data_IF_886868534796
#
_entry.id   IF_886868534796
#
_cell.length_a   1.000
_cell.length_b   1.000
_cell.length_c   1.000
_cell.angle_alpha   90.00
_cell.angle_beta   90.00
_cell.angle_gamma   90.00
#
_symmetry.space_group_name_H-M   'P 1'
#
loop_
_entity.id
_entity.type
_entity.pdbx_description
1 polymer ?
#
# COMPACT_ATOMS: atom_id res chain seq x y z
N UNK A 1 5.43 -20.69 7.38
CA UNK A 1 4.90 -19.70 6.13
C UNK A 1 5.60 -18.60 6.42
N UNK A 2 5.81 -17.51 7.24
CA UNK A 2 6.76 -16.34 7.34
C UNK A 2 7.90 -16.12 6.54
N UNK A 3 8.71 -17.58 7.20
CA UNK A 3 9.82 -17.45 6.51
C UNK A 3 10.05 -17.78 5.30
N UNK A 4 9.09 -18.54 4.72
CA UNK A 4 9.26 -18.78 3.01
C UNK A 4 8.54 -17.43 2.68
N UNK A 5 8.20 -16.71 2.73
CA UNK A 5 7.39 -15.20 2.64
C UNK A 5 8.53 -14.71 2.23
N UNK A 6 9.79 -14.27 3.27
CA UNK A 6 10.98 -13.80 3.39
C UNK A 6 11.81 -14.40 2.49
N UNK A 7 11.41 -15.19 1.86
CA UNK A 7 12.56 -16.10 1.11
C UNK A 7 12.27 -15.44 -0.44
N UNK A 8 10.87 -15.65 -0.56
CA UNK A 8 10.91 -15.36 -1.96
C UNK A 8 10.06 -13.89 -2.27
N UNK A 9 10.28 -12.79 -1.49
CA UNK A 9 10.46 -11.67 -1.57
C UNK A 9 11.37 -10.99 -2.85
N UNK A 10 10.73 -10.59 -3.98
CA UNK A 10 11.17 -10.00 -5.17
C UNK A 10 12.08 -8.74 -4.48
N UNK A 11 13.16 -8.26 -3.98
CA UNK A 11 13.87 -7.76 -3.37
C UNK A 11 14.71 -6.56 -3.96
N UNK A 12 14.25 -6.78 -5.46
CA UNK A 12 14.28 -6.26 -6.45
C UNK A 12 13.89 -5.48 -7.36
N UNK A 13 12.59 -4.95 -6.95
CA UNK A 13 11.52 -4.28 -7.41
C UNK A 13 11.19 -2.42 -7.29
N UNK A 14 10.37 -2.21 -7.41
CA UNK A 14 9.98 -0.93 -6.66
C UNK A 14 9.57 -0.31 -5.09
N UNK A 15 9.51 -1.63 -4.39
CA UNK A 15 9.51 -1.87 -3.17
C UNK A 15 11.07 -2.37 -2.73
N UNK A 16 12.54 -2.19 -3.46
CA UNK A 16 13.18 -1.93 -3.12
C UNK A 16 13.83 -1.06 -2.57
N UNK A 17 13.92 -0.86 -1.24
CA UNK A 17 14.46 0.63 -0.48
C UNK A 17 15.63 0.04 0.88
N UNK A 18 16.15 -0.94 -0.04
CA UNK A 18 17.40 -1.46 1.29
C UNK A 18 17.26 -2.29 2.13
N UNK A 19 17.90 -2.66 3.21
CA UNK A 19 18.03 -3.43 4.32
C UNK A 19 16.94 -2.99 5.09
N UNK A 20 15.86 -3.69 5.49
CA UNK A 20 14.68 -3.40 6.87
C UNK A 20 14.99 -3.74 7.53
N UNK A 21 15.16 -3.75 9.26
CA UNK A 21 14.56 -4.22 10.24
C UNK A 21 13.88 -5.19 10.08
N UNK A 22 13.91 -6.82 10.37
CA UNK A 22 13.29 -7.54 10.95
C UNK A 22 11.93 -7.12 11.64
N UNK A 23 10.70 -7.66 10.99
CA UNK A 23 9.63 -6.83 12.32
C UNK A 23 9.83 -7.77 13.22
N UNK A 24 10.12 -7.84 14.83
CA UNK A 24 10.31 -8.30 15.99
C UNK A 24 9.77 -9.27 15.76
N UNK A 25 9.68 -10.14 16.34
CA UNK A 25 8.76 -11.47 16.39
C UNK A 25 7.58 -11.24 17.62
N UNK A 26 7.99 -10.41 18.49
CA UNK A 26 6.97 -9.99 19.29
C UNK A 26 6.01 -9.15 19.02
N UNK A 27 6.44 -8.42 18.27
CA UNK A 27 5.20 -7.55 17.21
C UNK A 27 4.17 -8.83 16.47
N UNK A 28 4.37 -10.11 15.65
CA UNK A 28 3.86 -10.76 15.13
C UNK A 28 3.18 -11.66 16.21
N UNK A 29 3.76 -11.80 17.40
CA UNK A 29 2.86 -12.70 18.25
C UNK A 29 1.91 -12.05 18.96
N UNK A 30 1.61 -10.62 18.89
CA UNK A 30 0.83 -9.63 19.62
C UNK A 30 -0.30 -9.47 18.81
N UNK A 31 -0.49 -10.08 17.53
CA UNK A 31 -1.10 -9.58 16.18
C UNK A 31 -1.50 -7.81 16.56
N UNK A 32 -0.99 -7.18 16.88
CA UNK A 32 -0.93 -5.86 17.22
C UNK A 32 -0.38 -4.79 15.87
N UNK A 33 -0.46 -5.45 14.51
CA UNK A 33 0.02 -4.70 13.25
C UNK A 33 -0.65 -3.80 13.11
N UNK A 34 -1.86 -3.29 13.85
CA UNK A 34 -2.83 -2.02 13.14
C UNK A 34 -3.23 -1.61 14.17
N UNK A 35 -3.03 -0.12 14.40
CA UNK A 35 -4.00 0.75 14.96
C UNK A 35 -4.57 1.74 14.08
N UNK A 36 -5.02 2.80 14.77
CA UNK A 36 -5.91 3.91 14.33
C UNK A 36 -4.93 5.02 13.14
N UNK A 37 -3.50 4.21 13.25
CA UNK A 37 -2.39 5.35 12.49
C UNK A 37 -1.85 4.48 11.32
N UNK A 38 -2.02 3.25 12.34
CA UNK A 38 -0.88 2.50 10.98
C UNK A 38 -1.29 0.95 10.94
N UNK A 39 -1.41 0.24 10.05
CA UNK A 39 -1.89 -1.35 9.88
C UNK A 39 -1.15 -1.92 8.70
N UNK A 40 -0.86 -3.03 8.76
CA UNK A 40 -0.88 -4.15 7.52
C UNK A 40 -1.45 -5.38 8.02
N UNK A 41 -2.32 -6.03 6.60
CA UNK A 41 -2.89 -6.70 6.30
C UNK A 41 -2.67 -8.05 5.66
N UNK A 42 -2.48 -9.31 5.64
CA UNK A 42 -2.37 -10.34 4.27
C UNK A 42 -3.56 -10.14 3.44
N UNK A 43 -2.95 -10.33 2.23
CA UNK A 43 -3.57 -10.68 1.19
C UNK A 43 -3.88 -12.05 0.66
N UNK A 44 -5.02 -12.43 1.25
CA UNK A 44 -5.33 -13.82 0.88
C UNK A 44 -6.27 -14.28 -0.54
N UNK A 45 -5.91 -15.27 -1.35
CA UNK A 45 -6.56 -15.86 -2.34
C UNK A 45 -7.50 -16.74 -2.34
N UNK A 46 -8.46 -16.15 -1.95
CA UNK A 46 -10.16 -16.69 -1.87
C UNK A 46 -10.33 -18.16 -2.30
N UNK A 47 -9.72 -18.68 -3.71
CA UNK A 47 -9.39 -19.91 -4.59
C UNK A 47 -9.02 -20.72 -3.32
N UNK A 48 -7.78 -21.04 -2.73
CA UNK A 48 -6.92 -21.83 -2.44
C UNK A 48 -6.69 -20.88 -0.71
N UNK A 49 -7.06 -20.17 -0.13
CA UNK A 49 -6.61 -19.65 1.25
C UNK A 49 -5.21 -18.95 1.39
N UNK A 50 -4.26 -18.93 0.19
CA UNK A 50 -2.97 -19.02 0.23
C UNK A 50 -2.71 -17.83 0.06
N UNK A 51 -1.78 -17.33 1.44
CA UNK A 51 -0.97 -15.44 1.32
C UNK A 51 -0.47 -15.39 0.32
N UNK A 52 -1.06 -14.27 -0.37
CA UNK A 52 -0.38 -13.93 -1.88
C UNK A 52 0.28 -12.47 -1.95
N UNK A 53 0.33 -11.38 -0.91
CA UNK A 53 0.54 -9.97 -0.82
C UNK A 53 0.87 -9.81 0.93
N UNK A 54 0.41 -8.18 1.14
CA UNK A 54 0.68 -7.48 1.97
C UNK A 54 0.01 -6.46 1.76
N UNK A 55 -0.88 -5.69 2.45
CA UNK A 55 -1.68 -4.33 2.12
C UNK A 55 -1.59 -3.44 3.19
N UNK A 56 -0.54 -2.46 3.26
CA UNK A 56 -0.58 -1.72 4.74
C UNK A 56 -1.43 -0.28 4.59
N UNK A 57 -1.22 0.85 5.83
CA UNK A 57 -1.85 2.18 5.64
C UNK A 57 -0.91 2.30 6.64
N UNK A 58 -0.66 3.75 6.58
CA UNK A 58 -0.23 4.83 7.52
C UNK A 58 -0.65 6.20 7.47
N UNK A 59 -0.66 6.79 8.90
CA UNK A 59 -1.31 8.49 8.27
C UNK A 59 -0.04 8.78 8.31
N UNK A 60 0.14 9.44 7.20
CA UNK A 60 0.53 10.23 6.36
C UNK A 60 0.98 11.87 6.66
N UNK A 61 -0.49 12.78 6.33
CA UNK A 61 -0.49 13.79 6.17
C UNK A 61 -1.52 14.89 7.39
N UNK A 62 -0.92 15.56 7.36
CA UNK A 62 -1.98 16.92 8.23
C UNK A 62 -1.87 18.11 6.99
N UNK A 63 -2.35 18.15 6.33
CA UNK A 63 -3.07 18.80 5.37
C UNK A 63 -3.98 20.35 6.27
N UNK A 64 -3.65 20.38 7.71
CA UNK A 64 -4.19 21.13 8.33
C UNK A 64 -4.68 21.23 9.94
N UNK A 65 -4.90 22.01 10.35
CA UNK A 65 -5.00 22.08 11.67
C UNK A 65 -6.20 20.71 12.93
N UNK A 66 -6.89 21.05 11.85
CA UNK A 66 -8.15 19.55 12.28
C UNK A 66 -7.86 18.36 11.80
N UNK A 67 -8.43 17.39 12.82
CA UNK A 67 -8.10 15.67 12.31
C UNK A 67 -8.91 15.01 11.05
N UNK A 68 -10.03 15.92 10.78
CA UNK A 68 -11.26 16.14 9.54
C UNK A 68 -9.94 16.34 8.18
N UNK A 69 -8.26 16.46 8.50
CA UNK A 69 -7.72 17.13 7.30
C UNK A 69 -6.91 15.63 7.00
N UNK A 70 -6.64 14.90 8.00
CA UNK A 70 -6.06 13.79 7.97
C UNK A 70 -6.36 12.94 6.66
N UNK A 71 -4.86 12.09 6.48
CA UNK A 71 -4.93 11.06 5.11
C UNK A 71 -4.32 9.97 5.56
N UNK A 72 -4.75 8.67 4.99
CA UNK A 72 -3.87 7.18 4.82
C UNK A 72 -3.63 7.00 3.85
N UNK A 73 -2.04 6.89 3.74
CA UNK A 73 -1.21 6.32 2.62
C UNK A 73 -1.23 4.87 2.87
N UNK A 74 -1.71 4.43 1.53
CA UNK A 74 -1.44 3.09 1.59
C UNK A 74 -0.91 2.37 0.97
N UNK A 75 0.02 1.44 0.60
CA UNK A 75 1.27 0.71 -0.06
C UNK A 75 0.57 -1.21 -0.34
N UNK A 76 1.27 -1.45 -0.98
CA UNK A 76 0.57 -2.99 -1.41
C UNK A 76 2.20 -3.26 -1.94
N UNK A 77 2.12 -4.92 -2.05
CA UNK A 77 3.18 -6.19 -2.24
C UNK A 77 2.69 -6.97 -2.53
N UNK A 78 2.58 -7.55 -3.41
CA UNK A 78 2.34 -8.88 -4.13
C UNK A 78 3.19 -9.94 -4.68
N UNK A 79 3.25 -11.22 -4.19
CA UNK A 79 4.75 -12.05 -4.93
C UNK A 79 4.32 -12.11 -6.23
N UNK A 80 5.79 -12.18 -7.36
CA UNK A 80 5.13 -12.40 -8.21
C UNK A 80 4.26 -13.34 -8.88
N UNK A 81 4.08 -14.64 -8.53
CA UNK A 81 2.92 -15.19 -9.01
C UNK A 81 1.45 -15.04 -8.95
N UNK A 82 1.54 -13.79 -8.02
CA UNK A 82 0.00 -13.32 -7.95
C UNK A 82 -0.50 -12.04 -8.48
N UNK A 83 1.13 -11.68 -9.62
CA UNK A 83 0.42 -10.48 -10.17
C UNK A 83 -0.34 -10.44 -11.12
N UNK A 84 -0.58 -9.65 -11.95
CA UNK A 84 -1.51 -9.53 -13.45
C UNK A 84 -3.12 -10.21 -13.30
N UNK A 85 -3.66 -10.61 -11.75
CA UNK A 85 -4.79 -11.39 -11.78
C UNK A 85 -6.11 -10.67 -11.38
N UNK A 86 -5.64 -9.30 -11.06
CA UNK A 86 -6.59 -8.24 -10.49
C UNK A 86 -6.56 -8.40 -8.88
N UNK A 87 -6.50 -9.09 -8.39
CA UNK A 87 -5.76 -8.92 -6.98
C UNK A 87 -4.93 -7.65 -6.05
N UNK A 88 -4.54 -7.19 -6.95
CA UNK A 88 -4.33 -5.89 -6.01
C UNK A 88 -5.10 -4.95 -6.12
N UNK A 89 -5.94 -4.94 -7.64
CA UNK A 89 -7.31 -3.56 -7.56
C UNK A 89 -8.18 -3.94 -6.39
N UNK A 90 -8.57 -5.33 -6.35
CA UNK A 90 -9.57 -5.61 -5.13
C UNK A 90 -8.85 -4.88 -4.14
N UNK A 91 -7.46 -5.46 -3.76
CA UNK A 91 -6.94 -5.04 -2.70
C UNK A 91 -6.72 -4.03 -1.90
N UNK A 92 -6.84 -3.27 -3.02
CA UNK A 92 -6.68 -1.62 -2.92
C UNK A 92 -8.10 -0.86 -2.77
N UNK A 93 -8.67 -1.67 -3.19
CA UNK A 93 -10.69 -1.23 -3.62
C UNK A 93 -10.75 -1.27 -2.20
N UNK A 94 -11.01 -2.18 -1.66
CA UNK A 94 -11.39 -2.44 -0.13
C UNK A 94 -10.55 -2.27 1.12
N UNK A 95 -9.19 -2.21 1.12
CA UNK A 95 -8.28 -1.67 1.98
C UNK A 95 -9.43 0.20 2.07
N UNK A 96 -9.01 0.99 1.28
CA UNK A 96 -10.02 2.11 1.15
C UNK A 96 -11.35 2.14 1.42
N UNK A 97 -12.43 1.36 1.34
CA UNK A 97 -13.42 0.69 1.68
C UNK A 97 -13.52 0.47 3.21
N UNK A 98 -12.48 -0.49 3.68
CA UNK A 98 -12.19 -0.27 5.39
C UNK A 98 -12.04 0.82 5.98
N UNK A 99 -10.98 1.58 5.88
CA UNK A 99 -10.35 2.81 6.15
C UNK A 99 -11.27 4.00 6.31
N UNK A 100 -11.88 3.67 5.32
CA UNK A 100 -13.08 4.94 5.22
C UNK A 100 -14.55 4.12 6.60
N UNK A 101 -14.65 3.17 6.55
CA UNK A 101 -15.86 2.43 7.44
C UNK A 101 -15.19 2.53 9.23
N UNK A 102 -13.93 2.17 8.74
CA UNK A 102 -13.21 2.46 10.37
C UNK A 102 -12.55 3.25 10.40
N UNK A 103 -12.37 4.48 10.41
CA UNK A 103 -11.98 6.01 10.59
C UNK A 103 -12.76 7.11 10.03
N UNK A 104 -12.30 8.04 10.82
CA UNK A 104 -12.92 9.61 10.18
C UNK A 104 -12.28 10.15 8.65
N UNK A 105 -11.65 9.61 8.16
CA UNK A 105 -10.21 10.14 6.83
C UNK A 105 -11.55 10.38 6.19
N UNK A 106 -11.30 11.21 5.31
CA UNK A 106 -11.77 11.25 3.88
C UNK A 106 -11.60 11.37 2.94
N UNK A 107 -9.82 11.08 3.04
CA UNK A 107 -8.65 10.59 1.58
C UNK A 107 -7.95 9.47 2.06
N UNK A 108 -7.42 8.69 1.05
CA UNK A 108 -6.70 7.52 1.10
C UNK A 108 -5.89 7.78 -0.41
N UNK A 109 -4.95 7.71 0.17
CA UNK A 109 -3.59 8.15 -1.08
C UNK A 109 -2.78 6.79 -1.25
N UNK A 110 -2.17 6.88 -2.49
CA UNK A 110 -1.01 5.63 -2.88
C UNK A 110 -0.37 6.76 -3.75
N UNK A 111 0.94 6.19 -3.55
CA UNK A 111 2.07 6.86 -4.63
C UNK A 111 2.88 5.27 -5.34
N UNK A 112 3.43 5.69 -6.30
CA UNK A 112 4.25 4.80 -6.87
C UNK A 112 5.43 5.28 -8.17
N UNK A 113 6.13 4.74 -7.95
CA UNK A 113 6.98 4.80 -9.48
C UNK A 113 6.45 5.34 -10.55
N UNK A 114 7.18 6.45 -11.47
CA UNK A 114 6.37 7.05 -12.51
C UNK A 114 6.65 6.20 -13.30
N UNK A 115 7.85 5.07 -13.62
CA UNK A 115 7.92 3.98 -14.60
C UNK A 115 6.83 2.63 -14.25
N UNK A 116 6.35 2.60 -12.89
CA UNK A 116 5.51 1.52 -12.25
C UNK A 116 4.17 1.70 -13.05
N UNK A 117 3.99 1.07 -14.56
CA UNK A 117 2.55 1.74 -15.24
C UNK A 117 1.71 0.39 -14.74
N UNK A 118 2.38 -1.18 -14.48
CA UNK A 118 1.16 -1.97 -13.71
C UNK A 118 0.19 -1.37 -12.57
N UNK A 119 1.11 -0.68 -11.47
CA UNK A 119 0.41 0.49 -10.13
C UNK A 119 -0.37 1.05 -10.53
N UNK A 120 0.21 1.83 -11.57
CA UNK A 120 -0.51 3.30 -12.18
C UNK A 120 -1.98 2.53 -12.35
N UNK A 121 -2.36 1.60 -13.21
CA UNK A 121 -3.04 0.75 -14.02
C UNK A 121 -4.23 0.63 -12.86
N UNK A 122 -3.40 -0.55 -11.89
CA UNK A 122 -4.25 -1.21 -11.16
C UNK A 122 -4.54 -0.27 -9.69
N UNK A 123 -4.49 0.90 -9.14
CA UNK A 123 -4.87 1.95 -8.81
C UNK A 123 -5.91 2.88 -9.37
N UNK A 124 -6.02 3.22 -10.46
CA UNK A 124 -7.19 3.67 -11.57
C UNK A 124 -8.15 2.66 -11.55
N UNK A 125 -7.98 1.40 -12.02
CA UNK A 125 -9.00 0.45 -11.93
C UNK A 125 -9.82 -0.15 -10.52
N UNK A 126 -8.72 0.94 -9.07
CA UNK A 126 -9.35 0.53 -8.21
C UNK A 126 -10.07 1.70 -7.85
N UNK A 127 -10.61 2.77 -8.68
CA UNK A 127 -10.93 3.85 -8.10
C UNK A 127 -10.45 5.52 -7.80
N UNK A 128 -9.03 5.05 -7.98
CA UNK A 128 -8.35 6.30 -7.31
C UNK A 128 -7.60 7.19 -8.27
N UNK A 129 -7.46 8.65 -8.13
CA UNK A 129 -7.48 9.50 -8.98
C UNK A 129 -6.19 9.93 -9.02
N UNK A 130 -5.61 9.90 -9.87
CA UNK A 130 -4.35 10.98 -11.09
C UNK A 130 -4.48 12.13 -10.60
N UNK A 131 -3.47 12.36 -9.48
CA UNK A 131 -3.70 14.28 -9.09
C UNK A 131 -2.31 14.86 -9.45
N UNK A 132 -1.09 14.28 -9.77
CA UNK A 132 0.28 14.69 -10.45
C UNK A 132 1.58 13.69 -9.96
N UNK A 133 2.26 14.37 -10.42
CA UNK A 133 3.72 13.90 -10.23
C UNK A 133 4.82 14.83 -8.81
N UNK A 134 5.83 14.19 -8.23
CA UNK A 134 6.45 14.34 -7.12
C UNK A 134 8.10 14.00 -8.04
N UNK A 135 8.52 15.20 -8.21
CA UNK A 135 9.93 14.82 -9.64
C UNK A 135 10.84 14.43 -8.19
N UNK A 136 11.65 13.49 -8.31
CA UNK A 136 13.16 13.35 -7.75
C UNK A 136 12.61 12.83 -6.10
N UNK A 137 11.50 12.05 -6.00
CA UNK A 137 11.00 12.21 -5.05
C UNK A 137 11.37 10.96 -4.04
N UNK A 138 11.81 10.43 -4.84
CA UNK A 138 12.30 8.54 -4.01
C UNK A 138 13.87 8.29 -4.26
N UNK A 139 14.28 8.35 -3.61
CA UNK A 139 15.93 7.80 -3.70
C UNK A 139 16.23 6.07 -3.94
N UNK A 140 16.09 5.03 -4.81
CA UNK A 140 16.18 3.80 -4.81
C UNK A 140 17.72 3.57 -5.82
N UNK A 141 18.18 2.33 -5.41
CA UNK A 141 18.98 1.48 -6.68
C UNK A 141 20.36 2.60 -7.04
N UNK A 142 20.45 4.08 -6.26
CA UNK A 142 21.65 4.57 -6.47
C UNK A 142 21.05 5.95 -7.11
N UNK A 143 19.72 5.94 -7.12
CA UNK A 143 19.31 7.29 -8.06
C UNK A 143 18.03 7.56 -7.80
N UNK A 144 17.56 9.35 -8.36
CA UNK A 144 16.19 9.80 -7.88
C UNK A 144 15.35 9.63 -8.48
N UNK A 145 13.98 8.65 -7.84
CA UNK A 145 12.84 8.21 -8.86
C UNK A 145 11.63 9.63 -8.50
N UNK A 146 10.70 9.85 -10.10
CA UNK A 146 9.43 10.88 -9.82
C UNK A 146 8.93 9.59 -9.53
N UNK A 147 7.81 10.29 -8.37
CA UNK A 147 6.26 9.62 -7.53
C UNK A 147 5.34 9.91 -8.52
N UNK A 148 4.10 9.20 -8.88
CA UNK A 148 2.93 9.75 -9.13
C UNK A 148 1.93 9.60 -8.30
N UNK A 149 1.45 10.35 -7.97
CA UNK A 149 0.13 10.46 -6.72
C UNK A 149 -1.33 9.98 -7.25
N UNK A 150 -1.46 9.18 -6.26
CA UNK A 150 -3.15 9.14 -6.91
C UNK A 150 -4.24 9.13 -5.12
N UNK A 151 -5.22 9.64 -5.31
CA UNK A 151 -6.05 9.99 -4.10
C UNK A 151 -7.79 9.03 -4.83
N UNK A 152 -8.37 8.82 -3.37
CA UNK A 152 -9.73 8.01 -3.58
C UNK A 152 -10.49 9.05 -2.10
N UNK A 153 -11.54 9.77 -2.45
CA UNK A 153 -12.31 10.32 -1.38
C UNK A 153 -13.26 9.31 -1.29
N UNK A 154 -13.60 9.92 0.41
CA UNK A 154 -14.98 9.10 0.43
C UNK A 154 -16.51 9.58 -0.33
N UNK A 155 -15.97 10.96 -0.42
CA UNK A 155 -17.20 11.11 -1.98
C UNK A 155 -17.04 10.32 -3.26
N UNK A 156 -16.04 9.69 -3.38
CA UNK A 156 -16.08 9.10 -4.96
C UNK A 156 -16.70 7.84 -4.81
N UNK A 157 -17.28 7.67 -6.44
CA UNK A 157 -18.91 6.92 -6.27
C UNK A 157 -18.12 5.39 -6.51
#
# INVERSE_FOLDING_TARGET
MLDQWNTERDIGGYNDFGPRDPVPREVLAHGSLRNDRNGTLIIERLSDDRPVGTIGWRLVAVYGPSPMSDAMQIGIELIPAARGQGLGVEAQRLIADYLFAATHVSRVEASTDSSNLAEQRALEKAGYVREGAMRGAQFRAGEYHDLVYYSRLRSDP
#
